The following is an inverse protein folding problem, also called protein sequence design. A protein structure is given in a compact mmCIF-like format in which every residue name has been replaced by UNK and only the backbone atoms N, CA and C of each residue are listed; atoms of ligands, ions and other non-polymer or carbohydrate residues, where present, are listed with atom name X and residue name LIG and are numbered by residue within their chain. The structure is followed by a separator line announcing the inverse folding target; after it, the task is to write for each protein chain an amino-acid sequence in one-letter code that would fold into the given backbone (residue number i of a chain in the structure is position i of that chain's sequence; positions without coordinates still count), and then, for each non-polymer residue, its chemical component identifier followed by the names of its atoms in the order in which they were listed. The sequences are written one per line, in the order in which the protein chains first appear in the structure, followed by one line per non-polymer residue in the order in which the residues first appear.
data_IF_171968373713
#
_entry.id   IF_171968373713
#
_cell.length_a   1.000
_cell.length_b   1.000
_cell.length_c   1.000
_cell.angle_alpha   90.00
_cell.angle_beta   90.00
_cell.angle_gamma   90.00
#
_symmetry.space_group_name_H-M   'P 1'
#
loop_
_entity.id
_entity.type
_entity.pdbx_description
1 polymer ?
#
# COMPACT_ATOMS: atom_id res chain seq x y z
N UNK A 1 -12.41 -11.31 -9.36
CA UNK A 1 -11.10 -10.94 -8.87
C UNK A 1 -10.55 -11.91 -8.14
N UNK A 2 -9.36 -12.06 -8.12
CA UNK A 2 -8.88 -13.11 -6.88
C UNK A 2 -7.41 -12.43 -6.80
N UNK A 3 -7.10 -12.65 -5.26
CA UNK A 3 -5.68 -12.45 -4.99
C UNK A 3 -4.98 -13.65 -4.75
N UNK A 4 -3.99 -14.43 -5.15
CA UNK A 4 -3.16 -15.36 -4.54
C UNK A 4 -3.03 -15.64 -3.33
N UNK A 5 -2.73 -16.27 -2.48
CA UNK A 5 -2.77 -17.19 -1.32
C UNK A 5 -1.62 -16.16 -0.27
N UNK A 6 -0.33 -15.94 -0.81
CA UNK A 6 0.77 -14.83 -0.45
C UNK A 6 0.30 -13.37 -1.25
N UNK A 7 -0.58 -13.34 -1.26
CA UNK A 7 -0.85 -12.20 -1.33
C UNK A 7 -0.42 -10.69 -2.61
N UNK A 8 0.35 -11.53 -3.48
CA UNK A 8 1.56 -10.24 -3.80
C UNK A 8 1.26 -10.55 -5.46
N UNK A 9 0.28 -11.16 -5.97
CA UNK A 9 -0.21 -11.60 -7.25
C UNK A 9 -2.23 -10.96 -7.24
N UNK A 10 -2.54 -10.15 -8.03
CA UNK A 10 -3.76 -10.23 -8.17
C UNK A 10 -4.29 -10.45 -9.80
N UNK A 11 -5.60 -11.33 -9.71
CA UNK A 11 -5.92 -11.30 -11.18
C UNK A 11 -6.99 -10.98 -11.42
N UNK A 12 -7.37 -10.39 -12.52
CA UNK A 12 -8.43 -9.51 -12.65
C UNK A 12 -8.44 -10.19 -14.59
N UNK A 13 -10.24 -10.47 -14.65
CA UNK A 13 -10.75 -10.26 -15.65
C UNK A 13 -10.81 -8.65 -16.42
N UNK A 14 -10.81 -8.89 -17.32
CA UNK A 14 -10.51 -7.39 -18.28
C UNK A 14 -11.97 -7.43 -19.83
N UNK A 15 -12.51 -6.78 -20.03
CA UNK A 15 -13.56 -6.20 -20.89
C UNK A 15 -12.57 -6.98 -22.73
N UNK A 16 -11.26 -6.06 -22.37
CA UNK A 16 -10.81 -6.91 -23.90
C UNK A 16 -10.77 -8.18 -23.98
N UNK A 17 -11.55 -8.95 -23.21
CA UNK A 17 -11.12 -10.77 -22.89
C UNK A 17 -10.13 -11.53 -22.31
N UNK A 18 -9.52 -10.55 -22.14
CA UNK A 18 -7.94 -10.95 -21.29
C UNK A 18 -8.25 -11.27 -20.13
N UNK A 19 -6.83 -11.80 -19.28
CA UNK A 19 -6.89 -11.91 -18.16
C UNK A 19 -5.46 -10.84 -17.66
N UNK A 20 -5.99 -9.32 -16.41
CA UNK A 20 -4.57 -8.93 -16.37
C UNK A 20 -4.33 -9.43 -14.98
N UNK A 21 -2.93 -10.01 -15.01
CA UNK A 21 -2.20 -10.48 -13.79
C UNK A 21 -1.07 -9.33 -13.18
N UNK A 22 -1.41 -8.73 -11.86
CA UNK A 22 -0.34 -7.83 -11.86
C UNK A 22 0.17 -8.41 -10.25
N UNK A 23 1.49 -7.81 -10.28
CA UNK A 23 2.73 -8.46 -9.16
C UNK A 23 2.58 -7.00 -8.00
N UNK A 24 2.56 -7.09 -7.11
CA UNK A 24 2.35 -5.69 -5.87
C UNK A 24 3.66 -6.75 -4.87
N UNK A 25 4.52 -5.29 -4.85
CA UNK A 25 5.10 -5.56 -3.42
C UNK A 25 4.21 -4.80 -2.56
N UNK A 26 3.23 -5.41 -1.90
CA UNK A 26 2.58 -4.91 -0.87
C UNK A 26 3.54 -4.05 0.30
N UNK A 27 4.18 -4.73 0.88
CA UNK A 27 5.20 -4.16 1.66
C UNK A 27 5.55 -2.79 1.73
N UNK A 28 6.33 -2.63 0.51
CA UNK A 28 6.96 -1.73 -0.19
C UNK A 28 5.75 -0.56 -0.24
N UNK A 29 4.92 -0.83 -0.60
CA UNK A 29 3.33 0.32 -1.03
C UNK A 29 2.67 0.40 0.21
N UNK A 30 2.73 -0.28 1.12
CA UNK A 30 2.17 0.17 2.73
C UNK A 30 3.11 1.49 3.07
N UNK A 31 4.61 1.04 2.89
CA UNK A 31 5.77 1.64 3.38
C UNK A 31 5.96 2.95 2.69
N UNK A 32 5.25 2.80 1.51
CA UNK A 32 5.43 4.34 1.09
C UNK A 32 4.11 5.39 0.80
N UNK A 33 3.05 4.47 1.22
CA UNK A 33 1.94 5.07 1.28
C UNK A 33 2.13 6.21 2.74
N UNK A 34 2.87 5.32 3.72
CA UNK A 34 3.13 5.99 4.80
C UNK A 34 3.70 7.05 5.02
N UNK A 35 5.04 7.21 4.28
CA UNK A 35 6.06 7.95 3.97
C UNK A 35 4.71 9.65 3.90
N UNK A 36 4.01 8.93 2.48
CA UNK A 36 3.26 10.41 2.07
C UNK A 36 2.03 10.93 3.23
N UNK A 37 1.56 9.86 3.94
CA UNK A 37 1.01 10.38 4.40
C UNK A 37 0.98 10.88 5.99
N UNK A 38 2.18 11.12 6.04
CA UNK A 38 3.40 11.45 7.43
C UNK A 38 2.58 12.75 7.72
N UNK A 39 2.46 13.38 6.61
CA UNK A 39 2.54 14.90 7.53
C UNK A 39 0.83 15.04 7.57
N UNK A 40 0.15 14.42 6.45
CA UNK A 40 -1.65 14.63 6.65
C UNK A 40 -1.63 13.65 8.00
N UNK A 41 -1.89 12.75 8.44
CA UNK A 41 -1.54 11.78 9.71
C UNK A 41 -1.23 13.07 11.09
N UNK A 42 -0.25 13.96 10.93
CA UNK A 42 0.22 14.81 11.81
C UNK A 42 -0.28 15.86 12.71
N UNK A 43 -0.54 16.78 10.71
CA UNK A 43 -1.40 17.88 11.20
C UNK A 43 -2.38 18.42 10.83
N UNK A 44 -3.62 17.18 10.31
CA UNK A 44 -5.12 17.35 9.89
C UNK A 44 -5.87 17.55 10.87
N UNK A 45 -6.77 18.05 11.66
CA UNK A 45 -7.47 18.12 12.38
C UNK A 45 -9.00 17.70 11.85
N UNK A 46 -8.74 16.91 10.85
CA UNK A 46 -10.12 16.14 10.66
C UNK A 46 -9.41 14.74 10.86
N UNK A 47 -8.29 13.73 11.56
CA UNK A 47 -7.65 12.89 12.16
C UNK A 47 -7.36 12.75 13.67
N UNK A 48 -7.87 12.47 14.25
CA UNK A 48 -7.96 12.01 15.78
C UNK A 48 -6.78 11.31 16.05
N UNK A 49 -6.84 11.65 17.18
CA UNK A 49 -5.51 11.48 18.33
C UNK A 49 -4.57 9.88 18.17
N UNK A 50 -5.61 9.25 18.38
CA UNK A 50 -5.43 7.67 18.17
C UNK A 50 -4.66 7.21 16.84
N UNK A 51 -5.33 8.08 14.97
CA UNK A 51 -5.02 8.06 13.95
C UNK A 51 -3.71 8.26 13.84
N UNK A 52 -2.84 9.19 14.92
CA UNK A 52 -1.68 9.89 14.17
C UNK A 52 -0.44 9.23 14.44
N UNK A 53 -0.98 8.01 14.67
CA UNK A 53 0.64 6.68 14.89
C UNK A 53 0.09 6.10 13.92
N UNK A 54 -0.48 5.67 13.20
CA UNK A 54 -1.26 4.69 11.89
C UNK A 54 0.04 4.49 11.74
N UNK A 55 1.07 4.57 11.12
CA UNK A 55 2.46 4.72 10.23
C UNK A 55 3.55 4.19 11.35
N UNK A 56 3.61 4.55 12.74
CA UNK A 56 4.86 4.70 13.54
C UNK A 56 5.45 3.05 13.36
N UNK A 57 4.65 1.80 13.36
CA UNK A 57 5.16 0.83 13.06
C UNK A 57 5.85 0.31 11.23
N UNK A 58 5.61 0.95 10.30
CA UNK A 58 5.60 0.60 9.09
C UNK A 58 7.18 1.20 8.68
N UNK A 59 7.73 0.52 7.64
CA UNK A 59 9.38 0.57 7.62
C UNK A 59 9.44 0.09 6.39
N UNK A 60 10.06 1.83 5.46
CA UNK A 60 10.77 0.82 4.16
C UNK A 60 12.02 -0.06 4.39
N UNK A 61 11.77 -0.70 3.52
CA UNK A 61 12.70 -2.20 2.92
C UNK A 61 13.82 -1.13 2.62
N UNK A 62 14.77 -0.84 3.34
CA UNK A 62 15.74 -0.50 2.23
C UNK A 62 16.41 -1.27 1.24
N UNK A 63 16.69 -0.62 -0.25
CA UNK A 63 16.97 -1.53 -1.09
C UNK A 63 15.79 -1.72 -2.41
N UNK A 64 14.91 -0.77 -2.28
CA UNK A 64 13.69 -0.51 -2.96
C UNK A 64 14.04 0.88 -3.95
N UNK A 65 14.80 1.22 -4.01
CA UNK A 65 14.96 2.44 -4.87
C UNK A 65 15.47 2.54 -6.19
N UNK A 66 14.60 2.97 -7.29
CA UNK A 66 15.17 2.83 -8.70
C UNK A 66 16.62 3.20 -8.33
#
# INVERSE_FOLDING_TARGET
MSWSPDGQTLASGSDDNTIKLWHFDLDQLIAWGCEWMKDYLKNSSSVSEEDRCLCDGVRVKQNSKP
#
